data_IF_422713612976
#
_entry.id   IF_422713612976
#
_cell.length_a   1.000
_cell.length_b   1.000
_cell.length_c   1.000
_cell.angle_alpha   90.00
_cell.angle_beta   90.00
_cell.angle_gamma   90.00
#
_symmetry.space_group_name_H-M   'P 1'
#
loop_
_entity.id
_entity.type
_entity.pdbx_description
1 polymer ?
#
# COMPACT_ATOMS: atom_id res chain seq x y z
N UNK A 1 -6.78 9.94 -16.77
CA UNK A 1 -6.76 10.24 -15.33
C UNK A 1 -6.95 12.08 -15.21
N UNK A 2 -7.31 12.56 -15.52
CA UNK A 2 -7.40 13.86 -15.01
C UNK A 2 -7.77 14.19 -14.02
N UNK A 3 -8.74 13.57 -13.64
CA UNK A 3 -9.79 14.32 -12.42
C UNK A 3 -9.31 13.45 -10.76
N UNK A 4 -8.21 12.10 -10.93
CA UNK A 4 -7.28 11.23 -10.28
C UNK A 4 -6.28 12.53 -9.88
N UNK A 5 -5.57 12.87 -10.86
CA UNK A 5 -4.59 13.61 -11.16
C UNK A 5 -4.70 15.29 -9.76
N UNK A 6 -6.09 15.40 -10.06
CA UNK A 6 -6.65 16.69 -9.72
C UNK A 6 -6.67 16.53 -8.17
N UNK A 7 -7.21 15.53 -7.90
CA UNK A 7 -7.52 15.19 -6.21
C UNK A 7 -6.25 14.90 -5.64
N UNK A 8 -5.46 14.09 -6.61
CA UNK A 8 -4.02 14.55 -5.58
C UNK A 8 -3.14 15.47 -5.65
N UNK A 9 -3.36 16.33 -6.51
CA UNK A 9 -2.75 17.41 -6.31
C UNK A 9 -3.40 18.77 -5.54
N UNK A 10 -4.68 18.17 -5.23
CA UNK A 10 -5.36 19.68 -4.33
C UNK A 10 -5.71 18.39 -2.85
N UNK A 11 -4.52 17.91 -2.39
CA UNK A 11 -4.06 17.26 -1.08
C UNK A 11 -4.35 18.24 0.22
N UNK A 12 -4.85 19.18 0.11
CA UNK A 12 -4.69 20.01 1.39
C UNK A 12 -5.58 19.84 2.55
N UNK A 13 -5.49 20.59 3.72
CA UNK A 13 -6.05 20.49 5.18
C UNK A 13 -5.71 21.35 5.71
N UNK A 14 -6.22 21.98 6.96
CA UNK A 14 -6.20 23.08 7.55
C UNK A 14 -5.56 23.09 9.34
N UNK A 15 -5.33 23.25 9.47
CA UNK A 15 -4.76 22.98 11.22
C UNK A 15 -4.09 24.28 11.77
N UNK A 16 -4.69 25.03 13.25
CA UNK A 16 -4.48 25.88 13.91
C UNK A 16 -4.45 27.27 12.58
N UNK A 17 -5.42 27.61 12.21
CA UNK A 17 -5.77 28.37 10.78
C UNK A 17 -4.46 28.66 10.17
N UNK A 18 -3.98 27.58 9.72
CA UNK A 18 -2.66 27.42 8.41
C UNK A 18 -3.35 26.38 8.10
N UNK A 19 -3.06 27.24 6.32
CA UNK A 19 -2.92 25.39 5.06
C UNK A 19 -2.12 24.99 4.88
N UNK A 20 -2.02 23.66 4.95
CA UNK A 20 -1.26 22.50 4.84
C UNK A 20 -1.06 21.66 3.37
N UNK A 21 -0.41 21.26 2.38
CA UNK A 21 -0.31 20.46 1.66
C UNK A 21 0.16 19.36 1.86
N UNK A 22 -0.14 18.20 1.49
CA UNK A 22 0.10 16.72 1.97
C UNK A 22 1.15 16.75 0.36
N UNK A 23 2.09 16.42 0.59
CA UNK A 23 3.13 16.24 -0.50
C UNK A 23 2.96 14.40 -1.25
N UNK A 24 3.01 13.93 -0.12
CA UNK A 24 2.97 12.08 -0.05
C UNK A 24 2.14 12.01 0.50
N UNK A 25 1.70 10.30 -0.18
CA UNK A 25 0.31 9.77 0.06
C UNK A 25 -0.95 10.79 -0.40
N UNK A 26 -2.05 10.45 0.46
CA UNK A 26 -3.13 10.43 0.40
C UNK A 26 -3.60 10.71 1.26
N UNK A 27 -4.83 12.19 1.40
CA UNK A 27 -5.49 12.54 2.63
C UNK A 27 -5.93 11.24 3.22
N UNK A 28 -5.70 10.95 4.77
CA UNK A 28 -6.77 9.62 5.19
C UNK A 28 -8.44 10.31 5.40
N UNK A 29 -9.23 9.48 4.94
CA UNK A 29 -10.42 9.65 4.99
C UNK A 29 -11.18 10.36 3.58
N UNK A 30 -10.23 10.08 2.82
CA UNK A 30 -10.66 10.66 1.20
C UNK A 30 -11.15 9.16 1.02
N UNK A 31 -12.54 8.96 0.48
CA UNK A 31 -12.75 7.28 -0.25
C UNK A 31 -11.54 7.21 -1.76
N UNK A 32 -11.44 8.40 -2.51
CA UNK A 32 -10.52 8.10 -3.26
C UNK A 32 -9.47 7.57 -3.37
N UNK A 33 -8.83 8.14 -1.81
CA UNK A 33 -7.28 7.76 -1.89
C UNK A 33 -7.12 6.82 -1.27
N UNK A 34 -8.48 6.05 -0.60
CA UNK A 34 -8.62 4.63 -0.17
C UNK A 34 -8.79 3.33 -1.63
N UNK A 35 -9.37 3.62 -2.48
CA UNK A 35 -9.14 2.92 -3.53
C UNK A 35 -7.74 3.18 -4.50
N UNK A 36 -7.22 4.18 -4.29
CA UNK A 36 -5.97 4.35 -5.16
C UNK A 36 -4.90 3.30 -4.56
N UNK A 37 -5.11 3.58 -2.95
CA UNK A 37 -4.46 2.59 -1.96
C UNK A 37 -4.70 1.25 -2.45
N UNK A 38 -5.48 0.82 -2.44
CA UNK A 38 -6.08 -0.58 -2.89
C UNK A 38 -5.21 -1.09 -4.08
N UNK A 39 -5.18 -0.08 -5.31
CA UNK A 39 -4.86 -0.33 -6.87
C UNK A 39 -3.23 -0.56 -5.95
N UNK A 40 -2.74 0.08 -5.47
CA UNK A 40 -0.87 0.55 -5.56
C UNK A 40 -1.24 -0.85 -4.97
N UNK A 41 -1.72 -1.08 -3.55
CA UNK A 41 -1.42 -2.47 -3.10
C UNK A 41 -1.43 -3.66 -3.68
N UNK A 42 -2.65 -3.80 -4.38
CA UNK A 42 -2.99 -5.26 -5.77
C UNK A 42 -1.75 -4.99 -6.68
N UNK A 43 -0.57 -4.03 -6.71
CA UNK A 43 -0.28 -4.07 -8.37
C UNK A 43 1.46 -5.05 -7.21
N UNK A 44 1.72 -4.02 -6.07
CA UNK A 44 2.31 -4.11 -5.24
C UNK A 44 2.89 -5.35 -5.00
N UNK A 45 1.63 -6.75 -4.23
CA UNK A 45 1.64 -7.83 -3.67
C UNK A 45 1.10 -8.33 -5.00
N UNK A 46 1.60 -8.41 -6.10
CA UNK A 46 1.61 -9.89 -7.08
C UNK A 46 2.65 -10.57 -6.98
N UNK A 47 4.04 -10.52 -6.90
CA UNK A 47 5.12 -11.20 -7.00
C UNK A 47 5.31 -12.44 -5.41
N UNK A 48 4.56 -11.53 -4.44
CA UNK A 48 4.55 -12.17 -3.43
C UNK A 48 3.55 -12.61 -2.93
N UNK A 49 1.81 -12.67 -3.77
CA UNK A 49 1.42 -13.83 -3.78
C UNK A 49 1.42 -15.05 -4.52
N UNK A 50 2.16 -15.00 -6.02
CA UNK A 50 2.51 -15.35 -6.55
C UNK A 50 3.81 -16.61 -5.96
N UNK A 51 4.53 -15.68 -5.09
CA UNK A 51 5.58 -16.99 -4.57
C UNK A 51 4.92 -17.38 -3.53
N UNK A 52 3.99 -17.30 -2.57
CA UNK A 52 2.85 -17.75 -1.59
C UNK A 52 2.63 -19.09 -1.95
N UNK A 53 1.30 -18.61 -3.18
CA UNK A 53 0.96 -19.65 -3.61
C UNK A 53 1.57 -20.25 -4.30
N UNK A 54 2.66 -20.21 -5.04
CA UNK A 54 3.60 -21.56 -5.34
C UNK A 54 4.10 -22.54 -4.19
N UNK A 55 3.99 -21.96 -2.88
CA UNK A 55 5.01 -22.76 -1.62
C UNK A 55 3.68 -23.31 -0.54
N UNK A 56 2.32 -22.99 -1.66
CA UNK A 56 0.90 -24.05 -0.76
C UNK A 56 1.30 -22.69 0.90
N UNK A 57 1.07 -21.88 0.87
CA UNK A 57 1.32 -20.73 2.01
C UNK A 57 0.37 -19.87 2.03
N UNK A 58 0.16 -19.49 3.16
CA UNK A 58 -1.44 -18.61 2.98
C UNK A 58 -1.13 -17.21 3.16
N UNK A 59 -1.70 -15.93 2.32
CA UNK A 59 -1.71 -14.77 2.02
C UNK A 59 -3.05 -14.07 2.14
N UNK A 60 -3.17 -13.05 3.73
CA UNK A 60 -3.86 -12.45 3.13
C UNK A 60 -3.89 -10.71 3.88
N UNK A 61 -4.63 -9.79 2.65
CA UNK A 61 -4.09 -8.50 3.43
C UNK A 61 -5.99 -7.44 3.97
N UNK A 62 -5.92 -6.91 4.77
CA UNK A 62 -6.70 -6.12 5.43
C UNK A 62 -6.39 -4.61 4.96
N UNK A 63 -7.06 -4.21 4.07
CA UNK A 63 -6.59 -2.76 3.97
C UNK A 63 -4.65 -2.45 4.02
N UNK A 64 -4.44 -2.29 5.14
CA UNK A 64 -2.92 -1.87 5.59
C UNK A 64 -2.25 -2.61 6.31
N UNK A 65 -2.77 -4.14 6.50
CA UNK A 65 -2.47 -5.03 7.36
C UNK A 65 -2.66 -6.12 6.93
N UNK A 66 -1.41 -6.60 6.55
CA UNK A 66 -0.88 -8.11 5.73
C UNK A 66 -0.92 -9.04 7.35
N UNK A 67 -1.46 -10.36 6.36
CA UNK A 67 -1.01 -11.84 7.54
C UNK A 67 -0.76 -12.92 6.29
N UNK A 68 0.76 -13.33 7.00
CA UNK A 68 1.07 -14.77 6.01
C UNK A 68 1.83 -15.36 6.47
N UNK A 69 1.82 -16.87 5.88
CA UNK A 69 2.57 -17.94 7.00
C UNK A 69 4.01 -18.45 6.13
N UNK A 70 4.81 -19.23 6.11
CA UNK A 70 5.79 -19.10 5.21
C UNK A 70 7.25 -20.27 6.22
N UNK A 71 7.49 -21.41 5.59
CA UNK A 71 8.14 -22.33 5.64
C UNK A 71 9.34 -22.26 5.91
N UNK A 72 9.79 -20.96 4.92
CA UNK A 72 11.25 -20.32 4.99
C UNK A 72 11.95 -19.41 6.34
N UNK A 73 12.96 -19.70 6.11
CA UNK A 73 13.80 -19.08 7.32
C UNK A 73 13.57 -17.65 7.20
N UNK A 74 13.23 -17.04 8.60
CA UNK A 74 13.01 -15.25 8.95
C UNK A 74 14.00 -14.77 7.87
N UNK A 75 15.26 -14.98 7.95
CA UNK A 75 16.24 -14.45 7.19
C UNK A 75 16.19 -13.76 5.48
N UNK A 76 15.32 -14.95 5.12
CA UNK A 76 15.35 -15.02 4.08
C UNK A 76 13.76 -14.39 2.85
N UNK A 77 12.90 -14.38 4.04
CA UNK A 77 11.62 -13.77 4.06
C UNK A 77 12.15 -11.70 4.03
N UNK A 78 12.17 -11.75 5.16
CA UNK A 78 12.80 -9.76 5.36
C UNK A 78 13.67 -9.83 3.97
N UNK A 79 14.60 -10.40 3.64
CA UNK A 79 15.12 -10.36 2.29
C UNK A 79 14.37 -10.16 0.83
N UNK A 80 12.98 -10.51 1.14
CA UNK A 80 11.97 -10.87 -0.20
C UNK A 80 11.08 -9.43 0.79
N UNK A 81 11.02 -9.27 1.74
CA UNK A 81 10.33 -7.93 1.80
C UNK A 81 10.99 -6.56 1.39
N UNK A 82 11.82 -6.84 1.85
CA UNK A 82 12.71 -5.45 1.48
C UNK A 82 13.31 -4.87 0.42
N UNK A 83 13.11 -6.06 -0.58
CA UNK A 83 13.18 -6.06 -2.27
C UNK A 83 12.27 -5.49 -2.63
N UNK A 84 10.48 -5.70 -2.22
CA UNK A 84 9.44 -5.51 -2.92
C UNK A 84 9.00 -3.92 -2.07
N UNK A 85 9.67 -3.49 -1.08
CA UNK A 85 9.98 -2.16 -0.39
C UNK A 85 10.76 -1.00 -1.19
N UNK A 86 11.16 -1.33 -2.36
CA UNK A 86 12.44 -0.68 -2.61
C UNK A 86 11.74 0.09 -4.04
#
# INVERSE_FOLDING_TARGET
MKIARLILDTNYFAYYDKYYKQIRGGAMGSAFTQVLANIYMYEWEQDLIKYQKSKNEIYGRYIDDIFMTTNEPEHKICQILDKENN
#
